data_IF_397854108281
#
_entry.id   IF_397854108281
#
_cell.length_a   1.000
_cell.length_b   1.000
_cell.length_c   1.000
_cell.angle_alpha   90.00
_cell.angle_beta   90.00
_cell.angle_gamma   90.00
#
_symmetry.space_group_name_H-M   'P 1'
#
loop_
_entity.id
_entity.type
_entity.pdbx_description
1 polymer ?
#
# COMPACT_ATOMS: atom_id res chain seq x y z
N UNK A 1 32.85 -9.96 3.98
CA UNK A 1 31.92 -10.41 3.58
C UNK A 1 30.96 -9.65 4.36
N UNK A 2 29.85 -8.66 3.31
CA UNK A 2 29.73 -7.52 3.91
C UNK A 2 28.01 -8.22 4.45
N UNK A 3 27.92 -8.17 6.05
CA UNK A 3 26.77 -8.06 6.29
C UNK A 3 25.53 -7.05 5.79
N UNK A 4 24.93 -7.55 4.96
CA UNK A 4 23.32 -6.62 5.21
C UNK A 4 22.39 -6.36 5.89
N UNK A 5 22.66 -5.57 6.39
CA UNK A 5 21.67 -5.13 8.16
C UNK A 5 20.53 -4.53 7.18
N UNK A 6 19.22 -5.10 7.61
CA UNK A 6 18.15 -4.66 7.39
C UNK A 6 17.12 -4.11 8.01
N UNK A 7 16.94 -2.80 8.12
CA UNK A 7 15.95 -2.27 9.52
C UNK A 7 14.76 -1.84 8.61
N UNK A 8 13.98 -2.23 9.44
CA UNK A 8 12.14 -2.38 9.51
C UNK A 8 11.47 -1.68 10.48
N UNK A 9 10.65 -0.53 10.10
CA UNK A 9 9.85 0.01 11.41
C UNK A 9 8.54 -0.23 10.29
N UNK A 10 7.68 -1.12 11.21
CA UNK A 10 5.97 -0.91 10.69
C UNK A 10 5.09 -0.82 12.21
N UNK A 11 4.16 -0.35 11.61
CA UNK A 11 3.07 -0.21 13.14
C UNK A 11 2.06 -1.75 13.05
N UNK A 12 2.74 -2.47 12.02
CA UNK A 12 1.77 -3.49 12.30
C UNK A 12 3.02 -4.87 12.73
N UNK A 13 2.71 -5.65 13.72
CA UNK A 13 3.48 -6.24 14.80
C UNK A 13 4.06 -7.36 13.44
N UNK A 14 2.45 -8.26 13.21
CA UNK A 14 2.84 -9.20 12.31
C UNK A 14 3.46 -8.78 10.77
N UNK A 15 3.95 -7.84 10.54
CA UNK A 15 4.58 -7.61 9.41
C UNK A 15 6.08 -7.52 10.11
N UNK A 16 6.56 -7.17 10.56
CA UNK A 16 7.86 -7.69 11.59
C UNK A 16 8.48 -8.74 11.09
N UNK A 17 7.78 -9.39 12.63
CA UNK A 17 7.69 -11.18 12.53
C UNK A 17 7.77 -11.57 10.90
N UNK A 18 6.81 -11.58 10.18
CA UNK A 18 7.36 -11.91 8.73
C UNK A 18 8.28 -11.52 7.79
N UNK A 19 9.14 -10.58 8.07
CA UNK A 19 10.40 -9.63 7.78
C UNK A 19 11.10 -10.75 7.98
N UNK A 20 11.46 -10.90 9.81
CA UNK A 20 11.94 -11.78 10.35
C UNK A 20 12.32 -12.98 9.74
N UNK A 21 11.35 -13.24 9.68
CA UNK A 21 11.05 -15.06 8.96
C UNK A 21 11.79 -15.12 7.67
N UNK A 22 11.87 -14.47 7.15
CA UNK A 22 13.08 -13.85 5.60
C UNK A 22 14.37 -13.51 5.63
N UNK A 23 14.26 -13.20 6.46
CA UNK A 23 15.95 -12.98 7.15
C UNK A 23 16.94 -13.86 6.56
N UNK A 24 16.86 -15.28 6.05
CA UNK A 24 18.10 -15.89 6.62
C UNK A 24 17.91 -16.07 4.40
N UNK A 25 17.00 -15.53 3.97
CA UNK A 25 16.87 -16.20 2.54
C UNK A 25 17.70 -14.46 1.99
N UNK A 26 18.00 -13.52 2.81
CA UNK A 26 19.13 -12.12 2.58
C UNK A 26 17.96 -11.24 1.27
N UNK A 27 16.67 -10.73 1.86
CA UNK A 27 15.73 -10.29 1.06
C UNK A 27 16.65 -8.74 0.87
N UNK A 28 16.55 -8.11 -0.22
CA UNK A 28 16.41 -6.59 -0.54
C UNK A 28 15.13 -5.53 0.41
N UNK A 29 15.51 -4.29 0.16
CA UNK A 29 14.48 -3.69 0.88
C UNK A 29 13.34 -3.63 0.02
N UNK A 30 12.92 -4.47 -1.22
CA UNK A 30 11.53 -4.11 -1.96
C UNK A 30 10.97 -5.55 -1.56
N UNK A 31 11.85 -6.69 -1.49
CA UNK A 31 11.33 -7.89 -0.55
C UNK A 31 11.12 -7.68 0.45
N UNK A 32 11.61 -7.05 1.19
CA UNK A 32 11.11 -6.94 2.69
C UNK A 32 9.93 -5.65 2.31
N UNK A 33 9.80 -4.92 2.03
CA UNK A 33 8.54 -4.29 1.88
C UNK A 33 7.20 -4.60 0.96
N UNK A 34 7.43 -5.31 0.26
CA UNK A 34 6.36 -6.42 -0.44
C UNK A 34 6.16 -7.55 0.72
N UNK A 35 7.04 -7.92 0.96
CA UNK A 35 6.25 -8.74 2.80
C UNK A 35 5.26 -8.40 4.14
N UNK A 36 5.63 -7.18 4.27
CA UNK A 36 5.03 -6.15 4.88
C UNK A 36 4.01 -5.83 4.41
N UNK A 37 3.65 -5.24 3.24
CA UNK A 37 2.37 -5.01 2.90
C UNK A 37 1.24 -6.36 2.68
N UNK A 38 1.69 -7.33 1.96
CA UNK A 38 1.00 -8.30 1.79
C UNK A 38 0.43 -8.91 3.45
N UNK A 39 1.57 -8.89 4.18
CA UNK A 39 1.26 -9.44 5.54
C UNK A 39 0.13 -8.27 6.25
N UNK A 40 0.79 -6.85 5.87
CA UNK A 40 -0.88 -6.19 6.86
C UNK A 40 -1.90 -6.17 6.11
N UNK A 41 -1.99 -6.55 4.68
CA UNK A 41 -3.48 -6.67 4.44
C UNK A 41 -3.97 -7.84 4.97
N UNK A 42 -3.56 -8.90 5.62
CA UNK A 42 -4.73 -9.75 6.57
C UNK A 42 -4.36 -9.69 7.85
N UNK A 43 -3.11 -8.88 8.74
CA UNK A 43 -3.27 -8.89 9.43
C UNK A 43 -3.56 -7.26 10.29
N UNK A 44 -3.31 -6.47 9.53
CA UNK A 44 -4.02 -5.16 10.15
C UNK A 44 -5.42 -4.57 8.92
N UNK A 45 -6.27 -5.55 9.46
CA UNK A 45 -7.44 -5.47 8.81
C UNK A 45 -8.67 -4.19 9.44
N UNK A 46 -8.73 -3.40 8.10
CA UNK A 46 -9.34 -1.82 8.31
C UNK A 46 -8.37 -0.65 8.13
N UNK A 47 -6.97 -0.89 8.36
CA UNK A 47 -5.78 0.23 8.20
C UNK A 47 -5.87 -0.21 6.78
N UNK A 48 -4.82 -1.73 6.28
CA UNK A 48 -4.54 -1.89 5.21
C UNK A 48 -5.27 -3.03 5.22
N UNK A 49 -5.59 -3.02 2.99
CA UNK A 49 -6.45 -3.85 2.85
C UNK A 49 -5.55 -4.77 1.29
N UNK A 50 -6.27 -5.07 0.69
CA UNK A 50 -6.22 -5.63 -0.89
C UNK A 50 -6.67 -4.28 -1.72
N UNK A 51 -7.65 -3.53 -1.74
CA UNK A 51 -8.22 -2.69 -2.31
C UNK A 51 -7.89 -1.26 -1.60
N UNK A 52 -6.68 -0.85 -1.17
CA UNK A 52 -5.84 0.12 -0.90
C UNK A 52 -5.32 0.63 -1.92
N UNK A 53 -4.93 2.01 -2.08
CA UNK A 53 -4.15 2.87 -2.75
C UNK A 53 -3.19 3.12 -1.71
N UNK A 54 -1.61 3.22 -2.71
CA UNK A 54 -0.25 3.29 -1.84
C UNK A 54 0.21 4.63 -2.63
N UNK A 55 1.08 4.85 -1.66
CA UNK A 55 2.31 5.96 -2.04
C UNK A 55 3.45 5.05 -1.85
N UNK A 56 4.69 5.48 -2.77
CA UNK A 56 5.80 4.60 -2.41
C UNK A 56 6.96 5.66 -3.18
N UNK A 57 7.90 5.42 -2.28
CA UNK A 57 9.17 6.30 -2.15
C UNK A 57 10.41 5.57 -2.01
N UNK A 58 11.23 4.99 -3.38
CA UNK A 58 12.06 3.79 -3.34
C UNK A 58 13.20 4.33 -3.25
N UNK A 59 14.49 4.67 -2.78
CA UNK A 59 15.78 5.27 -3.29
C UNK A 59 16.30 3.97 -3.31
N UNK A 60 17.49 3.76 -4.61
CA UNK A 60 18.32 3.31 -5.18
C UNK A 60 19.68 3.41 -4.84
N UNK A 61 20.58 3.43 -3.75
CA UNK A 61 21.60 3.74 -2.99
C UNK A 61 22.98 3.48 -3.88
N UNK A 62 22.82 2.51 -5.08
CA UNK A 62 23.60 2.16 -5.84
C UNK A 62 23.34 3.13 -7.06
N UNK A 63 22.21 3.46 -7.56
CA UNK A 63 22.61 4.39 -8.42
C UNK A 63 22.04 5.95 -8.13
N UNK A 64 21.67 6.33 -6.64
CA UNK A 64 22.01 7.66 -6.17
C UNK A 64 20.12 8.08 -6.44
N UNK A 65 19.27 7.42 -7.09
CA UNK A 65 18.31 7.78 -7.60
C UNK A 65 16.91 7.55 -6.56
N UNK A 66 15.79 8.21 -6.91
CA UNK A 66 14.85 8.21 -6.02
C UNK A 66 13.71 8.48 -6.69
N UNK A 67 13.06 7.34 -6.84
CA UNK A 67 11.42 7.38 -7.23
C UNK A 67 10.33 7.10 -6.61
N UNK A 68 9.19 7.89 -7.03
CA UNK A 68 8.17 8.16 -6.07
C UNK A 68 7.40 7.45 -7.38
N UNK A 69 6.07 5.88 -6.80
CA UNK A 69 5.61 5.50 -7.40
C UNK A 69 4.25 5.99 -6.48
N UNK A 70 2.99 6.67 -7.35
CA UNK A 70 1.56 6.96 -7.14
C UNK A 70 0.80 5.68 -7.70
N UNK A 71 0.34 5.18 -6.71
CA UNK A 71 -0.69 3.89 -6.90
C UNK A 71 -2.00 4.49 -5.93
N UNK A 72 -2.40 5.42 -6.08
CA UNK A 72 -3.66 5.73 -4.95
C UNK A 72 -4.50 5.95 -6.17
N UNK A 73 -5.82 6.20 -5.21
CA UNK A 73 -7.18 5.95 -6.11
C UNK A 73 -7.73 6.87 -7.56
N UNK A 74 -8.27 5.97 -8.10
CA UNK A 74 -8.87 6.49 -9.56
C UNK A 74 -10.09 6.01 -9.90
N UNK A 75 -10.40 7.34 -10.46
CA UNK A 75 -11.84 6.85 -10.47
C UNK A 75 -11.91 5.83 -11.96
N UNK A 76 -12.96 4.92 -11.93
CA UNK A 76 -13.23 4.38 -13.22
C UNK A 76 -13.47 5.10 -14.31
N UNK A 77 -13.16 4.74 -15.47
CA UNK A 77 -12.63 5.10 -16.70
C UNK A 77 -14.18 5.99 -17.47
N UNK A 78 -15.53 5.05 -17.56
CA UNK A 78 -16.44 5.29 -17.63
C UNK A 78 -17.62 5.47 -16.29
N UNK A 79 -16.96 6.44 -15.49
CA UNK A 79 -17.91 6.95 -14.61
C UNK A 79 -18.56 7.81 -14.72
N UNK A 80 -20.52 7.32 -14.76
CA UNK A 80 -21.04 8.76 -15.17
C UNK A 80 -21.37 8.86 -14.37
N UNK A 81 -21.60 10.50 -13.64
CA UNK A 81 -21.60 10.94 -12.73
C UNK A 81 -23.29 11.45 -12.35
N UNK A 82 -24.24 11.07 -13.39
CA UNK A 82 -25.58 11.03 -13.50
C UNK A 82 -26.58 9.83 -12.80
N UNK A 83 -25.84 8.56 -12.55
CA UNK A 83 -26.59 7.24 -11.89
C UNK A 83 -26.38 7.46 -10.39
N UNK A 84 -25.59 8.51 -9.62
CA UNK A 84 -25.25 8.05 -7.80
C UNK A 84 -26.59 8.33 -7.58
N UNK A 85 -27.15 7.22 -6.43
CA UNK A 85 -27.35 7.45 -5.31
C UNK A 85 -26.35 7.30 -4.28
N UNK A 86 -25.91 8.52 -3.32
CA UNK A 86 -25.24 8.58 -2.64
C UNK A 86 -25.47 8.69 -1.56
N UNK A 87 -25.45 7.97 -0.83
CA UNK A 87 -25.46 8.39 0.74
C UNK A 87 -24.47 8.54 1.03
N UNK A 88 -24.58 10.14 1.97
CA UNK A 88 -23.75 11.03 2.44
C UNK A 88 -23.53 10.42 3.78
N UNK A 89 -22.57 10.33 4.47
CA UNK A 89 -22.37 9.21 5.73
C UNK A 89 -21.63 10.44 6.65
N UNK A 90 -22.00 11.11 7.53
CA UNK A 90 -20.60 11.62 8.24
C UNK A 90 -20.12 10.97 9.46
N UNK A 91 -18.61 10.62 9.18
CA UNK A 91 -18.07 10.38 10.18
C UNK A 91 -17.27 10.76 11.09
N UNK A 92 -17.40 10.69 12.48
CA UNK A 92 -16.79 11.35 14.07
C UNK A 92 -15.25 11.27 13.78
N UNK A 93 -14.24 10.52 13.12
CA UNK A 93 -13.29 9.83 12.85
C UNK A 93 -12.40 10.71 11.92
N UNK A 94 -11.28 11.03 12.66
CA UNK A 94 -10.38 12.43 11.91
C UNK A 94 -10.87 13.97 11.88
N UNK A 95 -11.23 14.36 12.94
CA UNK A 95 -12.26 15.39 12.40
C UNK A 95 -13.53 15.79 11.82
N UNK A 96 -14.17 14.82 11.61
CA UNK A 96 -15.40 15.19 11.05
C UNK A 96 -15.18 15.18 9.85
N UNK A 97 -15.05 13.91 8.97
CA UNK A 97 -15.00 13.36 7.76
C UNK A 97 -16.47 12.95 7.28
N UNK A 98 -17.10 14.05 6.09
CA UNK A 98 -17.61 13.04 4.92
C UNK A 98 -17.45 12.25 4.22
N UNK A 99 -17.90 11.08 3.96
CA UNK A 99 -17.38 10.08 2.94
C UNK A 99 -18.85 9.57 2.59
N UNK A 100 -19.16 9.55 0.90
CA UNK A 100 -20.43 8.78 0.60
C UNK A 100 -20.41 7.03 0.42
N UNK A 101 -21.26 6.24 0.64
CA UNK A 101 -21.60 5.16 0.32
C UNK A 101 -22.41 4.81 -0.61
N UNK A 102 -22.40 3.46 -1.44
CA UNK A 102 -23.27 3.19 -2.88
C UNK A 102 -22.61 2.45 -3.82
N UNK A 103 -23.73 1.74 -5.03
CA UNK A 103 -22.79 1.12 -5.70
C UNK A 103 -21.59 1.74 -6.75
N UNK A 104 -21.44 3.04 -6.67
CA UNK A 104 -20.78 3.38 -7.42
C UNK A 104 -19.71 4.35 -7.11
N UNK A 105 -19.79 4.50 -5.44
CA UNK A 105 -18.57 5.06 -4.60
C UNK A 105 -17.31 4.47 -4.41
N UNK A 106 -17.29 3.29 -5.55
CA UNK A 106 -15.54 2.86 -5.23
C UNK A 106 -14.76 3.28 -6.10
N UNK A 107 -13.49 3.42 -5.82
CA UNK A 107 -12.09 3.74 -6.73
C UNK A 107 -11.64 2.49 -6.74
N UNK A 108 -10.68 2.33 -8.38
CA UNK A 108 -10.00 2.04 -8.75
C UNK A 108 -8.31 1.70 -7.78
N UNK A 109 -8.29 0.54 -6.96
CA UNK A 109 -7.27 0.66 -6.42
C UNK A 109 -5.94 0.36 -6.64
N UNK A 110 -4.85 1.03 -6.05
CA UNK A 110 -3.31 0.77 -7.25
C UNK A 110 -2.23 0.64 -5.96
N UNK A 111 -2.81 -0.13 -5.64
CA UNK A 111 -1.63 -1.34 -4.63
C UNK A 111 -0.67 -2.21 -5.24
N UNK A 112 -1.23 -2.81 -5.45
CA UNK A 112 -0.87 -4.25 -6.58
C UNK A 112 -0.29 -3.91 -7.34
N UNK A 113 -0.68 -2.32 -8.28
CA UNK A 113 0.68 -1.90 -9.82
C UNK A 113 1.76 -1.61 -8.89
N UNK A 114 1.99 -0.29 -8.02
CA UNK A 114 3.12 -0.23 -6.88
C UNK A 114 3.77 -1.46 -6.84
N UNK A 115 2.95 -2.69 -6.13
CA UNK A 115 3.93 -3.72 -5.34
C UNK A 115 4.45 -4.77 -6.65
N UNK A 116 3.97 -4.96 -8.05
CA UNK A 116 3.99 -5.10 -9.39
C UNK A 116 5.37 -4.26 -9.83
N UNK A 117 5.30 -2.92 -9.94
CA UNK A 117 6.41 -2.12 -10.04
C UNK A 117 7.96 -2.29 -9.62
N UNK A 118 7.56 -2.40 -8.51
CA UNK A 118 8.69 -2.62 -7.02
C UNK A 118 9.52 -3.86 -7.73
N UNK A 119 8.53 -4.82 -7.87
CA UNK A 119 8.91 -6.35 -7.60
C UNK A 119 9.49 -6.56 -8.88
N UNK A 120 9.39 -5.55 -10.06
CA UNK A 120 9.88 -5.78 -11.41
C UNK A 120 11.41 -5.17 -11.47
N UNK A 121 11.37 -4.43 -11.05
CA UNK A 121 12.42 -3.35 -10.96
C UNK A 121 13.64 -3.07 -10.59
N UNK A 122 13.18 -3.93 -8.89
CA UNK A 122 14.14 -3.93 -7.75
C UNK A 122 14.51 -5.73 -7.82
#
# INVERSE_FOLDING_TARGET
MFCVKVSLASTAQYSIQACEAIKDLRPNAADILITSVLTSMVSDLGVVSPTSGALLTYHDGKKGTTHTIDGYFVSPRNFNGNDHQEHRISMTYGGHVETCKGANTFAIPGIYKVLDIIYRRY
#
